data_IF_149820010161
#
_entry.id   IF_149820010161
#
_cell.length_a   1.000
_cell.length_b   1.000
_cell.length_c   1.000
_cell.angle_alpha   90.00
_cell.angle_beta   90.00
_cell.angle_gamma   90.00
#
_symmetry.space_group_name_H-M   'P 1'
#
loop_
_entity.id
_entity.type
_entity.pdbx_description
1 polymer ?
#
# COMPACT_ATOMS: atom_id res chain seq x y z
N UNK A 1 -13.43 -90.43 -4.28
CA UNK A 1 -13.01 -89.43 -3.14
C UNK A 1 -13.99 -89.71 -1.83
N UNK A 2 -14.24 -89.68 -1.16
CA UNK A 2 -14.82 -89.34 0.23
C UNK A 2 -15.41 -88.50 0.78
N UNK A 3 -16.43 -88.29 1.16
CA UNK A 3 -16.94 -87.19 1.69
C UNK A 3 -16.14 -86.66 3.26
N UNK A 4 -15.17 -87.31 3.72
CA UNK A 4 -14.43 -86.95 4.56
C UNK A 4 -13.15 -86.08 3.96
N UNK A 5 -12.97 -86.23 2.55
CA UNK A 5 -11.67 -85.61 1.44
C UNK A 5 -12.47 -84.22 1.46
N UNK A 6 -13.85 -84.59 1.02
CA UNK A 6 -14.50 -83.22 0.35
C UNK A 6 -14.79 -82.05 1.67
N UNK A 7 -14.77 -82.53 3.10
CA UNK A 7 -15.12 -81.79 4.40
C UNK A 7 -13.84 -81.41 4.55
N UNK A 8 -12.43 -81.83 4.98
CA UNK A 8 -11.28 -81.67 4.77
C UNK A 8 -10.68 -80.69 4.06
N UNK A 9 -10.81 -80.62 2.86
CA UNK A 9 -10.47 -79.82 1.95
C UNK A 9 -11.52 -78.35 1.65
N UNK A 10 -12.72 -78.34 2.78
CA UNK A 10 -13.63 -77.11 2.48
C UNK A 10 -13.13 -76.84 3.64
N UNK A 11 -13.24 -77.32 4.84
CA UNK A 11 -12.13 -76.76 5.88
C UNK A 11 -11.20 -76.02 5.86
N UNK A 12 -9.91 -76.38 5.16
CA UNK A 12 -8.58 -76.10 4.63
C UNK A 12 -8.75 -74.55 4.02
N UNK A 13 -10.23 -74.67 2.98
CA UNK A 13 -9.89 -73.55 2.48
C UNK A 13 -10.32 -71.94 3.22
N UNK A 14 -11.70 -72.76 3.95
CA UNK A 14 -12.18 -71.81 4.44
C UNK A 14 -11.55 -71.02 5.67
N UNK A 15 -10.03 -71.70 6.00
CA UNK A 15 -9.62 -71.13 7.07
C UNK A 15 -8.62 -70.26 6.36
N UNK A 16 -7.44 -70.75 5.11
CA UNK A 16 -6.85 -69.80 4.04
C UNK A 16 -7.69 -68.64 3.48
N UNK A 17 -9.38 -68.18 3.17
CA UNK A 17 -9.87 -67.27 3.33
C UNK A 17 -10.12 -66.41 4.73
N UNK A 18 -10.39 -67.35 6.03
CA UNK A 18 -10.16 -66.01 6.58
C UNK A 18 -8.57 -65.58 7.28
N UNK A 19 -7.76 -66.03 6.81
CA UNK A 19 -6.32 -65.73 7.41
C UNK A 19 -6.07 -64.41 6.54
N UNK A 20 -6.40 -64.61 5.35
CA UNK A 20 -6.25 -63.94 4.31
C UNK A 20 -7.15 -62.50 4.33
N UNK A 21 -8.55 -62.67 4.74
CA UNK A 21 -9.21 -61.33 5.10
C UNK A 21 -8.36 -60.68 6.22
N UNK A 22 -8.38 -61.64 7.72
CA UNK A 22 -7.40 -61.22 9.03
C UNK A 22 -6.22 -60.49 8.15
N UNK A 23 -5.53 -60.86 7.52
CA UNK A 23 -4.16 -60.76 6.86
C UNK A 23 -4.42 -58.94 6.23
N UNK A 24 -5.36 -58.64 5.84
CA UNK A 24 -5.71 -57.90 4.64
C UNK A 24 -6.20 -56.63 6.06
N UNK A 25 -7.06 -57.11 6.97
CA UNK A 25 -7.69 -56.32 7.54
C UNK A 25 -7.04 -55.70 8.61
N UNK A 26 -5.77 -56.84 9.05
CA UNK A 26 -4.83 -56.10 10.58
C UNK A 26 -5.43 -56.42 11.81
N UNK A 27 -4.79 -56.09 12.75
CA UNK A 27 -5.34 -56.04 14.37
C UNK A 27 -5.92 -54.66 14.54
N UNK A 28 -6.86 -54.59 15.35
CA UNK A 28 -7.69 -53.08 16.23
C UNK A 28 -6.62 -52.64 16.37
N UNK A 29 -5.66 -53.08 17.38
CA UNK A 29 -4.45 -52.68 18.19
C UNK A 29 -3.38 -52.17 17.66
N UNK A 30 -3.09 -52.35 16.21
CA UNK A 30 -2.19 -51.59 15.51
C UNK A 30 -2.75 -50.51 14.76
N UNK A 31 -4.11 -50.15 15.13
CA UNK A 31 -4.54 -48.54 14.96
C UNK A 31 -4.07 -47.81 15.91
N UNK A 32 -3.39 -46.53 15.20
CA UNK A 32 -3.00 -45.40 15.96
C UNK A 32 -4.01 -44.01 16.13
N UNK A 33 -5.31 -44.91 15.63
CA UNK A 33 -6.02 -43.71 16.49
C UNK A 33 -6.66 -44.04 17.51
N UNK A 34 -7.24 -42.80 18.49
CA UNK A 34 -7.95 -43.15 19.52
C UNK A 34 -9.02 -44.09 19.96
N UNK A 35 -9.71 -44.07 19.40
CA UNK A 35 -10.81 -45.00 18.53
C UNK A 35 -10.54 -46.50 18.11
N UNK A 36 -10.48 -48.06 18.97
CA UNK A 36 -9.81 -48.96 18.25
C UNK A 36 -11.29 -50.00 18.73
N UNK A 37 -12.31 -49.43 18.72
CA UNK A 37 -13.62 -50.70 19.06
C UNK A 37 -13.80 -51.15 17.81
N UNK A 38 -13.69 -50.40 16.41
CA UNK A 38 -13.70 -51.15 14.94
C UNK A 38 -12.87 -50.60 13.64
N UNK A 39 -12.98 -51.13 12.65
CA UNK A 39 -12.45 -49.73 12.26
C UNK A 39 -13.13 -48.84 11.44
N UNK A 40 -14.50 -49.05 11.67
CA UNK A 40 -15.34 -47.67 11.20
C UNK A 40 -15.79 -46.44 12.12
N UNK A 41 -15.30 -47.28 13.55
CA UNK A 41 -14.68 -45.73 14.62
C UNK A 41 -13.56 -45.00 14.40
N UNK A 42 -12.66 -45.83 13.93
CA UNK A 42 -11.22 -45.09 13.67
C UNK A 42 -11.47 -44.25 12.23
N UNK A 43 -11.98 -45.07 11.38
CA UNK A 43 -12.10 -44.22 10.01
C UNK A 43 -13.31 -42.89 10.47
N UNK A 44 -14.26 -42.90 11.24
CA UNK A 44 -15.08 -41.96 11.49
C UNK A 44 -14.16 -40.87 12.28
N UNK A 45 -13.43 -41.02 12.57
CA UNK A 45 -12.59 -40.06 13.77
C UNK A 45 -11.41 -39.58 12.77
N UNK A 46 -11.04 -40.66 12.10
CA UNK A 46 -9.96 -39.25 10.86
C UNK A 46 -10.83 -38.67 10.20
N UNK A 47 -12.19 -39.19 9.97
CA UNK A 47 -12.78 -38.42 9.27
C UNK A 47 -13.61 -36.43 9.55
N UNK A 48 -13.70 -36.76 11.36
CA UNK A 48 -13.69 -35.73 11.68
C UNK A 48 -12.36 -35.00 12.06
N UNK A 49 -11.37 -36.10 12.07
CA UNK A 49 -10.05 -34.96 12.51
C UNK A 49 -9.48 -34.06 11.17
N UNK A 50 -9.97 -34.83 9.87
CA UNK A 50 -9.67 -34.40 8.51
C UNK A 50 -10.63 -32.87 8.13
N UNK A 51 -12.21 -32.90 8.78
CA UNK A 51 -13.17 -32.24 8.24
C UNK A 51 -12.54 -30.49 9.95
N UNK A 52 -11.55 -30.72 10.90
CA UNK A 52 -11.56 -29.87 11.38
C UNK A 52 -9.84 -29.45 11.15
N UNK A 53 -9.30 -30.51 10.89
CA UNK A 53 -7.87 -30.15 10.05
C UNK A 53 -7.69 -28.85 8.73
N UNK A 54 -8.53 -27.71 9.39
CA UNK A 54 -9.21 -26.67 8.73
C UNK A 54 -8.01 -25.87 8.11
N UNK A 55 -7.35 -25.96 7.18
CA UNK A 55 -6.09 -25.33 6.31
C UNK A 55 -7.01 -24.04 6.12
N UNK A 56 -8.23 -23.37 5.79
CA UNK A 56 -8.59 -22.41 4.62
C UNK A 56 -9.57 -21.60 6.46
N UNK A 57 -9.81 -21.02 6.82
CA UNK A 57 -11.08 -20.31 7.58
C UNK A 57 -10.43 -18.77 7.55
N UNK A 58 -11.76 -18.72 6.96
CA UNK A 58 -12.09 -16.63 6.29
C UNK A 58 -12.81 -16.06 7.68
N UNK A 59 -13.21 -16.50 8.63
CA UNK A 59 -14.01 -16.12 9.83
C UNK A 59 -12.77 -15.66 11.20
N UNK A 60 -11.71 -16.40 11.15
CA UNK A 60 -10.84 -15.97 11.99
C UNK A 60 -9.64 -16.25 11.67
N UNK A 61 -8.70 -14.78 12.72
CA UNK A 61 -7.37 -15.06 12.23
C UNK A 61 -6.89 -16.20 13.09
N UNK A 62 -5.89 -17.07 13.11
CA UNK A 62 -5.03 -17.82 14.03
C UNK A 62 -4.01 -18.34 13.55
N UNK A 63 -2.69 -18.87 13.56
CA UNK A 63 -1.63 -19.42 13.28
C UNK A 63 -1.44 -20.70 13.00
N UNK A 64 -2.79 -21.16 12.95
CA UNK A 64 -2.76 -22.60 12.79
C UNK A 64 -3.69 -22.76 11.26
N UNK A 65 -4.58 -21.45 10.95
CA UNK A 65 -5.17 -21.71 9.55
C UNK A 65 -5.00 -20.54 9.08
N UNK A 66 -5.27 -20.51 7.45
CA UNK A 66 -5.21 -19.62 6.44
C UNK A 66 -6.12 -18.74 5.91
N UNK A 67 -6.41 -17.67 5.38
CA UNK A 67 -7.06 -17.49 4.59
C UNK A 67 -7.26 -17.70 3.11
N UNK A 68 -8.55 -17.91 2.71
CA UNK A 68 -8.76 -18.28 1.12
C UNK A 68 -8.35 -17.26 0.36
N UNK A 69 -7.66 -17.21 -0.92
CA UNK A 69 -7.38 -16.50 -2.15
C UNK A 69 -8.80 -15.54 -2.07
N UNK A 70 -9.35 -15.79 -2.06
CA UNK A 70 -10.99 -14.50 -2.07
C UNK A 70 -10.85 -13.88 -0.95
N UNK A 71 -10.80 -13.99 0.01
CA UNK A 71 -11.05 -13.59 1.69
C UNK A 71 -9.17 -12.52 1.40
N UNK A 72 -7.99 -13.32 1.09
CA UNK A 72 -7.03 -12.24 0.52
C UNK A 72 -7.33 -11.10 0.02
N UNK A 73 -7.09 -11.32 -1.54
CA UNK A 73 -8.44 -10.49 -2.25
C UNK A 73 -8.94 -9.13 -1.67
N UNK A 74 -10.10 -9.89 -0.87
CA UNK A 74 -10.74 -8.75 -0.61
C UNK A 74 -10.09 -8.19 1.07
N UNK A 75 -8.91 -8.87 1.60
CA UNK A 75 -8.77 -7.65 2.81
C UNK A 75 -7.35 -6.61 1.94
N UNK A 76 -6.90 -7.10 0.86
CA UNK A 76 -5.89 -6.68 0.12
C UNK A 76 -6.42 -5.01 -0.79
N UNK A 77 -7.80 -5.12 -1.08
CA UNK A 77 -9.14 -4.06 -1.59
C UNK A 77 -9.33 -3.22 -0.56
N UNK A 78 -9.58 -3.56 0.67
CA UNK A 78 -10.01 -3.19 1.86
C UNK A 78 -8.73 -1.68 2.41
N UNK A 79 -7.48 -3.08 2.56
CA UNK A 79 -6.45 -1.87 2.54
C UNK A 79 -6.20 -0.95 1.45
N UNK A 80 -6.11 -1.71 0.25
CA UNK A 80 -5.98 -0.56 -0.53
C UNK A 80 -6.81 0.67 -0.50
N UNK A 81 -8.02 0.42 -0.04
CA UNK A 81 -8.98 1.64 -0.14
C UNK A 81 -8.75 2.18 1.61
N UNK A 82 -8.31 2.01 2.34
CA UNK A 82 -7.95 2.45 3.70
C UNK A 82 -6.78 3.41 3.07
N UNK A 83 -5.86 2.78 2.30
CA UNK A 83 -4.65 3.98 2.13
C UNK A 83 -4.47 5.20 1.07
N UNK A 84 -5.65 5.18 0.27
CA UNK A 84 -5.99 5.77 -0.97
C UNK A 84 -7.21 6.81 -0.01
N UNK A 85 -8.00 6.34 1.13
CA UNK A 85 -9.03 7.30 1.91
C UNK A 85 -9.86 7.98 1.26
N UNK A 86 -10.31 8.05 -0.24
CA UNK A 86 -11.50 8.55 -0.91
C UNK A 86 -10.48 9.41 -2.24
N UNK A 87 -9.31 9.48 -2.32
CA UNK A 87 -8.45 10.17 -3.59
C UNK A 87 -9.07 9.83 -4.54
N UNK A 88 -8.55 10.98 -5.08
CA UNK A 88 -9.07 11.36 -6.71
C UNK A 88 -8.69 10.19 -7.42
N UNK A 89 -9.51 9.68 -8.31
CA UNK A 89 -8.46 8.62 -9.55
C UNK A 89 -7.16 9.30 -9.87
N UNK A 90 -6.87 10.40 -9.91
CA UNK A 90 -5.32 11.21 -10.90
C UNK A 90 -4.64 10.68 -9.27
N UNK A 91 -4.76 10.56 -8.51
CA UNK A 91 -3.65 10.77 -6.93
C UNK A 91 -4.29 9.49 -6.57
N UNK A 92 -4.64 8.16 -7.14
CA UNK A 92 -4.70 7.17 -6.16
C UNK A 92 -3.67 5.96 -6.39
N UNK A 93 -2.20 6.58 -7.12
CA UNK A 93 -1.26 5.88 -6.98
C UNK A 93 -0.21 6.60 -5.89
N UNK A 94 0.17 6.30 -4.97
CA UNK A 94 1.66 6.87 -3.85
C UNK A 94 2.44 7.25 -5.09
N UNK A 95 2.57 7.19 -6.50
CA UNK A 95 3.92 8.14 -7.14
C UNK A 95 2.99 9.14 -8.09
N UNK A 96 1.61 9.15 -8.27
CA UNK A 96 0.89 10.30 -8.36
C UNK A 96 1.07 11.46 -7.55
N UNK A 97 0.96 11.09 -6.10
CA UNK A 97 0.81 11.80 -4.76
C UNK A 97 2.54 12.92 -4.65
N UNK A 98 3.41 11.30 -4.90
CA UNK A 98 4.83 12.19 -5.03
C UNK A 98 5.02 13.70 -5.98
N UNK A 99 4.71 13.02 -7.18
CA UNK A 99 4.76 13.72 -8.10
C UNK A 99 3.92 15.01 -7.97
N UNK A 100 2.73 15.04 -7.57
CA UNK A 100 2.32 16.46 -7.10
C UNK A 100 2.55 17.18 -6.84
N UNK A 101 3.37 16.78 -5.31
CA UNK A 101 3.54 17.66 -4.47
C UNK A 101 5.29 18.13 -4.51
N UNK A 102 6.41 16.92 -5.78
CA UNK A 102 7.32 17.96 -6.05
C UNK A 102 6.97 18.55 -7.11
N UNK A 103 5.53 18.92 -7.92
CA UNK A 103 5.61 19.52 -9.17
C UNK A 103 4.79 20.89 -7.81
N UNK A 104 3.99 20.62 -6.99
CA UNK A 104 3.92 21.81 -6.28
C UNK A 104 4.83 22.99 -5.61
N UNK A 105 6.03 21.97 -4.97
CA UNK A 105 7.23 22.44 -4.55
C UNK A 105 7.80 23.30 -5.83
N UNK A 106 8.56 22.97 -7.35
CA UNK A 106 8.23 23.90 -7.78
C UNK A 106 7.62 24.98 -8.14
N UNK A 107 6.51 24.43 -8.23
CA UNK A 107 5.75 25.72 -8.54
C UNK A 107 5.41 26.83 -7.57
N UNK A 108 5.85 26.66 -6.10
CA UNK A 108 5.76 27.54 -5.12
C UNK A 108 7.16 28.12 -5.31
N UNK A 109 8.27 27.40 -5.68
CA UNK A 109 9.40 28.01 -5.41
C UNK A 109 9.29 29.35 -6.49
N UNK A 110 8.67 28.71 -7.72
CA UNK A 110 8.64 29.42 -8.89
C UNK A 110 7.53 30.96 -8.64
N UNK A 111 6.79 30.60 -8.12
CA UNK A 111 5.92 31.47 -7.25
C UNK A 111 6.55 32.63 -6.34
N UNK A 112 7.34 32.32 -5.76
CA UNK A 112 8.39 33.16 -4.43
C UNK A 112 9.62 33.67 -5.35
N UNK A 113 10.22 33.07 -6.35
CA UNK A 113 11.22 33.82 -6.92
C UNK A 113 10.32 34.86 -8.10
N UNK A 114 9.31 35.04 -8.40
CA UNK A 114 8.42 35.66 -8.83
C UNK A 114 7.95 37.05 -8.25
N UNK A 115 7.67 36.49 -7.01
CA UNK A 115 7.59 37.54 -6.12
C UNK A 115 8.74 38.42 -5.42
N UNK A 116 9.60 37.64 -5.34
CA UNK A 116 11.02 38.24 -4.63
C UNK A 116 11.58 39.63 -6.05
N UNK A 117 11.02 39.33 -7.07
CA UNK A 117 11.45 40.47 -8.29
C UNK A 117 10.42 41.52 -8.31
N UNK A 118 9.38 41.21 -7.70
CA UNK A 118 8.31 42.67 -7.78
C UNK A 118 9.12 44.00 -6.33
N UNK A 119 8.53 45.35 -6.91
CA UNK A 119 9.32 46.02 -6.19
C UNK A 119 8.05 46.18 -5.19
N UNK A 120 8.66 46.45 -3.52
CA UNK A 120 7.80 46.41 -2.32
C UNK A 120 7.22 48.05 -2.37
N UNK A 121 5.68 48.41 -2.05
CA UNK A 121 5.56 49.69 -1.71
C UNK A 121 5.43 49.74 0.02
N UNK A 122 5.53 48.79 0.70
CA UNK A 122 5.04 48.62 2.37
C UNK A 122 6.11 48.70 3.11
N UNK A 123 7.76 48.41 2.01
CA UNK A 123 8.95 48.29 2.82
C UNK A 123 10.20 49.22 2.11
N UNK A 124 11.00 49.56 2.69
CA UNK A 124 12.40 49.98 1.73
C UNK A 124 13.30 48.45 1.68
N UNK A 125 13.30 48.37 0.15
CA UNK A 125 13.73 47.31 -0.42
C UNK A 125 15.45 47.49 -0.97
N UNK A 126 16.32 46.99 -0.73
CA UNK A 126 17.61 46.85 -1.19
C UNK A 126 17.86 46.31 -2.65
N UNK A 127 17.53 47.20 -4.41
CA UNK A 127 17.87 46.48 -5.32
C UNK A 127 19.42 46.79 -5.57
N UNK A 128 19.37 45.86 -6.58
CA UNK A 128 21.28 46.47 -7.28
C UNK A 128 20.68 47.26 -8.25
N UNK A 129 22.14 47.92 -8.64
CA UNK A 129 21.48 48.94 -9.70
C UNK A 129 21.03 48.73 -10.89
N UNK A 130 21.39 47.39 -11.75
CA UNK A 130 20.87 47.13 -12.76
C UNK A 130 19.17 46.63 -12.50
N UNK A 131 18.74 46.09 -11.28
CA UNK A 131 17.64 46.01 -11.01
C UNK A 131 16.34 47.36 -10.87
N UNK A 132 17.09 48.16 -10.50
CA UNK A 132 16.56 49.80 -10.41
C UNK A 132 16.05 50.34 -11.55
N UNK A 133 17.37 50.45 -12.41
CA UNK A 133 16.88 50.52 -13.94
C UNK A 133 16.02 50.21 -14.21
N UNK A 134 15.71 48.91 -14.56
CA UNK A 134 14.57 47.90 -14.99
C UNK A 134 13.67 48.64 -14.52
N UNK A 135 13.38 48.42 -13.08
CA UNK A 135 12.19 48.85 -12.11
C UNK A 135 11.39 50.08 -12.66
N UNK A 136 12.48 51.09 -12.79
CA UNK A 136 12.13 52.31 -13.05
C UNK A 136 11.75 52.39 -14.79
N UNK A 137 12.42 52.05 -15.25
CA UNK A 137 12.22 51.75 -16.79
C UNK A 137 10.62 50.91 -17.23
N UNK A 138 9.98 49.82 -16.68
CA UNK A 138 8.47 49.50 -16.25
C UNK A 138 8.14 50.59 -15.54
N UNK A 139 7.93 51.22 -15.03
CA UNK A 139 6.56 52.41 -14.36
C UNK A 139 6.79 53.50 -14.84
N UNK A 140 7.87 53.73 -16.00
CA UNK A 140 8.21 55.53 -16.60
C UNK A 140 8.70 56.11 -15.62
N UNK A 141 9.26 55.84 -14.98
CA UNK A 141 9.92 56.56 -13.59
C UNK A 141 11.77 57.06 -14.41
N UNK A 142 11.88 58.11 -13.83
CA UNK A 142 13.72 58.30 -13.78
C UNK A 142 14.25 58.39 -12.88
N UNK A 143 15.55 58.11 -12.77
CA UNK A 143 16.31 58.01 -11.63
C UNK A 143 16.76 59.86 -10.82
N UNK A 144 16.43 59.87 -9.72
CA UNK A 144 16.88 61.49 -8.73
C UNK A 144 18.02 61.77 -9.30
N UNK A 145 19.57 60.92 -9.94
CA UNK A 145 20.32 61.65 -10.28
C UNK A 145 20.29 62.03 -11.48
N UNK A 146 19.23 61.64 -12.17
CA UNK A 146 19.26 62.19 -13.80
C UNK A 146 18.04 63.57 -13.77
N UNK A 147 17.21 63.34 -12.81
CA UNK A 147 16.95 64.99 -12.98
C UNK A 147 17.41 66.04 -11.67
N UNK A 148 18.60 65.69 -11.31
CA UNK A 148 19.03 66.81 -10.07
C UNK A 148 18.30 67.03 -9.06
N UNK A 149 18.91 67.70 -8.36
CA UNK A 149 18.07 68.08 -6.80
C UNK A 149 16.30 69.13 -7.19
N UNK A 150 15.92 68.43 -7.12
CA UNK A 150 14.51 68.85 -7.58
C UNK A 150 13.94 70.00 -6.05
N UNK A 151 14.50 70.21 -5.52
CA UNK A 151 14.13 71.74 -4.04
C UNK A 151 15.35 72.46 -4.80
N UNK A 152 15.30 72.54 -6.45
CA UNK A 152 16.63 73.56 -6.63
C UNK A 152 15.88 75.25 -6.74
N UNK A 153 16.09 75.93 -5.72
CA UNK A 153 15.30 77.48 -5.93
C UNK A 153 15.87 77.82 -7.84
N UNK A 154 15.09 77.53 -8.57
CA UNK A 154 15.66 78.28 -10.08
C UNK A 154 15.53 80.19 -9.96
N UNK A 155 14.43 80.54 -9.15
CA UNK A 155 13.98 81.71 -8.63
C UNK A 155 15.12 82.87 -8.42
N UNK A 156 15.54 81.74 -7.01
CA UNK A 156 17.10 82.25 -6.34
C UNK A 156 18.18 82.59 -7.44
N UNK A 157 18.35 81.12 -7.83
CA UNK A 157 19.87 81.04 -8.69
C UNK A 157 19.57 82.23 -9.84
N UNK A 158 18.19 82.73 -10.72
CA UNK A 158 18.24 83.38 -11.60
C UNK A 158 18.02 85.00 -11.37
N UNK A 159 17.75 85.11 -9.88
CA UNK A 159 18.03 86.64 -8.88
C UNK A 159 19.43 86.97 -8.89
N UNK A 160 20.44 85.98 -8.42
CA UNK A 160 21.48 86.08 -8.41
C UNK A 160 22.06 85.75 -9.71
N UNK A 161 21.83 85.54 -10.33
CA UNK A 161 22.46 85.79 -11.79
C UNK A 161 22.40 87.10 -12.67
N UNK A 162 21.34 88.07 -12.17
CA UNK A 162 21.16 89.38 -12.64
C UNK A 162 22.19 91.03 -12.25
N UNK A 163 22.96 90.11 -11.13
CA UNK A 163 24.13 91.06 -11.15
C UNK A 163 25.34 91.30 -11.99
#
# INVERSE_FOLDING_TARGET
MSLQTQLNSFVLRVAEEFNTVKGRTGTLTALTTTDKSSLVAAINELKAAILTAVAIDDLTVATTSTYSSSKIVSVLDALKADILGGADPAFDTLLELQQALQNDQTGIAALTAAIDKRVRFDAAQTLTVPEQTQARSNIGAVAASDIGDTSTDFVAIFNAALV
#
